data_IF_816413854053
#
_entry.id   IF_816413854053
#
_cell.length_a   1.000
_cell.length_b   1.000
_cell.length_c   1.000
_cell.angle_alpha   90.00
_cell.angle_beta   90.00
_cell.angle_gamma   90.00
#
_symmetry.space_group_name_H-M   'P 1'
#
loop_
_entity.id
_entity.type
_entity.pdbx_description
1 polymer ?
#
# COMPACT_ATOMS: atom_id res chain seq x y z
N UNK A 1 -16.40 10.19 -16.24
CA UNK A 1 -16.37 8.84 -15.22
C UNK A 1 -14.91 8.57 -15.22
N UNK A 2 -14.12 8.79 -13.32
CA UNK A 2 -13.00 9.30 -13.31
C UNK A 2 -12.27 8.08 -12.99
N UNK A 3 -11.10 7.07 -13.33
CA UNK A 3 -10.46 6.29 -13.04
C UNK A 3 -9.88 6.39 -11.70
N UNK A 4 -10.38 6.21 -10.26
CA UNK A 4 -9.33 6.55 -9.43
C UNK A 4 -8.84 5.60 -9.34
N UNK A 5 -7.14 5.25 -9.05
CA UNK A 5 -6.55 3.94 -9.14
C UNK A 5 -6.24 3.59 -7.91
N UNK A 6 -6.34 4.56 -6.85
CA UNK A 6 -6.00 4.18 -5.28
C UNK A 6 -7.53 4.70 -4.49
N UNK A 7 -7.10 3.71 -3.15
CA UNK A 7 -8.30 3.60 -2.38
C UNK A 7 -7.18 4.15 -0.72
N UNK A 8 -7.17 5.09 -0.56
CA UNK A 8 -6.87 5.70 0.51
C UNK A 8 -5.85 6.79 0.62
N UNK A 9 -4.91 6.61 0.48
CA UNK A 9 -3.67 7.78 1.07
C UNK A 9 -2.47 6.95 0.33
N UNK A 10 -1.62 8.25 -0.52
CA UNK A 10 -0.50 7.79 -1.10
C UNK A 10 0.52 8.43 -0.62
N UNK A 11 1.71 7.60 -0.05
CA UNK A 11 2.65 8.28 0.99
C UNK A 11 4.16 8.33 -0.38
N UNK A 12 4.70 9.68 0.30
CA UNK A 12 6.24 9.63 -0.61
C UNK A 12 7.43 9.84 0.80
N UNK A 13 8.23 9.08 -0.20
CA UNK A 13 9.69 8.96 0.73
C UNK A 13 10.47 10.76 0.72
N UNK A 14 10.67 10.96 1.36
CA UNK A 14 11.32 12.43 1.23
C UNK A 14 12.56 12.54 1.94
N UNK A 15 13.04 12.39 3.36
CA UNK A 15 14.12 12.09 3.46
C UNK A 15 14.66 11.00 4.18
N UNK A 16 13.04 9.69 4.61
CA UNK A 16 13.50 8.44 4.60
C UNK A 16 13.75 7.15 4.06
N UNK A 17 15.13 6.67 3.77
CA UNK A 17 15.87 5.94 2.81
C UNK A 17 14.90 4.48 2.09
N UNK A 18 13.82 4.61 3.53
CA UNK A 18 13.11 3.16 2.88
C UNK A 18 11.90 3.19 3.86
N UNK A 19 10.85 2.29 3.70
CA UNK A 19 9.60 1.96 4.27
C UNK A 19 9.90 1.43 5.72
N UNK A 20 8.93 1.78 6.45
CA UNK A 20 9.48 0.86 7.99
C UNK A 20 9.94 1.02 9.01
N UNK A 21 10.89 2.45 8.73
CA UNK A 21 11.38 3.47 9.64
C UNK A 21 10.61 4.55 10.38
N UNK A 22 11.23 4.61 12.08
CA UNK A 22 10.85 5.82 12.43
C UNK A 22 9.89 5.37 13.36
N UNK A 23 9.66 3.91 14.01
CA UNK A 23 8.86 3.44 14.86
C UNK A 23 9.62 3.40 16.25
N UNK A 24 9.37 3.87 17.05
CA UNK A 24 10.36 3.65 18.31
C UNK A 24 9.40 2.49 19.49
N UNK A 25 8.62 2.51 19.90
CA UNK A 25 7.17 1.50 20.22
C UNK A 25 6.75 0.41 19.24
N UNK A 26 7.90 -0.35 19.45
CA UNK A 26 7.18 -1.81 18.47
C UNK A 26 5.89 -2.38 18.97
N UNK A 27 5.86 -2.71 20.36
CA UNK A 27 5.04 -3.56 21.06
C UNK A 27 3.41 -2.52 20.63
N UNK A 28 3.51 -1.67 21.15
CA UNK A 28 2.02 -1.02 20.25
C UNK A 28 2.19 -1.41 18.62
N UNK A 29 2.77 -0.61 17.99
CA UNK A 29 2.85 -0.91 16.71
C UNK A 29 1.95 -2.58 15.97
N UNK A 30 2.77 -3.36 17.01
CA UNK A 30 1.94 -4.99 16.33
C UNK A 30 1.01 -5.11 17.35
N UNK A 31 0.36 -4.65 18.32
CA UNK A 31 -1.11 -4.67 18.86
C UNK A 31 -2.14 -3.89 17.67
N UNK A 32 -2.18 -3.21 16.58
CA UNK A 32 -2.59 -3.06 16.11
C UNK A 32 -2.08 -3.26 14.10
N UNK A 33 -1.20 -3.60 13.95
CA UNK A 33 -0.27 -4.00 12.65
C UNK A 33 -1.87 -3.94 11.54
N UNK A 34 -2.78 -4.70 11.88
CA UNK A 34 -3.99 -5.26 11.10
C UNK A 34 -4.48 -4.08 10.42
N UNK A 35 -5.12 -3.24 11.80
CA UNK A 35 -5.30 -1.66 11.37
C UNK A 35 -4.93 -1.16 10.27
N UNK A 36 -3.69 -1.02 11.04
CA UNK A 36 -2.30 -0.07 9.51
C UNK A 36 -2.76 -0.57 8.44
N UNK A 37 -2.38 -1.71 8.88
CA UNK A 37 -2.09 -2.21 7.21
C UNK A 37 -3.30 -2.40 6.28
N UNK A 38 -5.16 -1.73 6.46
CA UNK A 38 -6.02 -1.85 6.19
C UNK A 38 -5.85 -1.78 4.54
N UNK A 39 -5.53 -0.51 4.28
CA UNK A 39 -5.43 -0.38 2.46
C UNK A 39 -4.33 -0.42 1.91
N UNK A 40 -3.52 -1.47 2.66
CA UNK A 40 -2.45 -1.78 1.67
C UNK A 40 -2.78 -2.78 0.31
N UNK A 41 -2.41 -2.35 -1.15
CA UNK A 41 -3.11 -3.70 -1.61
C UNK A 41 -2.31 -4.56 -1.49
N UNK A 42 -2.88 -6.17 -1.13
CA UNK A 42 -2.05 -7.23 -0.62
C UNK A 42 -1.99 -7.76 -1.89
N UNK A 43 -0.38 -7.89 -1.93
CA UNK A 43 0.70 -8.58 -2.96
C UNK A 43 0.35 -9.70 -3.83
N UNK A 44 -0.86 -10.50 -3.37
CA UNK A 44 -1.75 -11.37 -4.43
C UNK A 44 -2.28 -10.75 -4.98
N UNK A 45 -3.05 -9.74 -4.41
CA UNK A 45 -4.60 -9.33 -5.97
C UNK A 45 -3.72 -8.59 -7.22
N UNK A 46 -3.70 -9.41 -8.36
CA UNK A 46 -3.77 -9.66 -9.57
C UNK A 46 -3.17 -8.46 -10.56
N UNK A 47 -1.91 -8.42 -11.04
CA UNK A 47 -2.26 -7.68 -12.12
C UNK A 47 -2.84 -7.74 -12.91
N UNK A 48 -3.46 -6.79 -13.54
CA UNK A 48 -3.96 -6.74 -15.15
C UNK A 48 -3.40 -6.81 -15.99
N UNK A 49 -3.67 -8.39 -16.27
CA UNK A 49 -3.21 -8.52 -18.12
C UNK A 49 -3.12 -7.56 -18.89
N UNK A 50 -2.59 -6.85 -19.08
CA UNK A 50 -2.01 -5.90 -20.16
C UNK A 50 -1.62 -6.48 -21.23
N UNK A 51 -2.54 -6.79 -22.31
CA UNK A 51 -1.49 -7.27 -23.54
C UNK A 51 -2.52 -7.92 -24.68
N UNK A 52 -4.09 -8.63 -24.15
CA UNK A 52 -4.52 -8.88 -25.31
C UNK A 52 -5.26 -8.15 -26.11
N UNK A 53 -5.37 -7.72 -27.58
CA UNK A 53 -6.01 -7.21 -28.27
C UNK A 53 -7.26 -7.79 -28.26
N UNK A 54 -8.39 -6.92 -28.06
CA UNK A 54 -9.81 -6.96 -27.90
C UNK A 54 -9.86 -6.94 -29.52
N UNK A 55 -10.00 -8.11 -30.08
CA UNK A 55 -10.87 -8.01 -31.58
C UNK A 55 -12.11 -7.92 -31.38
#
# INVERSE_FOLDING_TARGET
MHRNLHQGKVGVLALAPEEGLGVRDHAKRARHIDAINRFRETAAASRPEEGKPRS
#
